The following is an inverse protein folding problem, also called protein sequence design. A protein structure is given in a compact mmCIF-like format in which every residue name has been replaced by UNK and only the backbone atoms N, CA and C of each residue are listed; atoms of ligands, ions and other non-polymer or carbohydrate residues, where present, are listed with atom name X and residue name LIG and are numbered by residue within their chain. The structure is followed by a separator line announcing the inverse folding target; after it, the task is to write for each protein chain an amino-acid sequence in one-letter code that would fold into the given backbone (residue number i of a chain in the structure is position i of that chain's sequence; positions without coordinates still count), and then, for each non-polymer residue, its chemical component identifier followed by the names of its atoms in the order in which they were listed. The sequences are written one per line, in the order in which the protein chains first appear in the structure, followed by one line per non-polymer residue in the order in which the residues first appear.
data_IF_946223558337
#
_entry.id   IF_946223558337
#
_cell.length_a   1.000
_cell.length_b   1.000
_cell.length_c   1.000
_cell.angle_alpha   90.00
_cell.angle_beta   90.00
_cell.angle_gamma   90.00
#
_symmetry.space_group_name_H-M   'P 1'
#
loop_
_entity.id
_entity.type
_entity.pdbx_description
1 polymer ?
#
# COMPACT_ATOMS: atom_id res chain seq x y z
N UNK A 1 -34.39 13.92 -17.78
CA UNK A 1 -34.31 14.09 -16.03
C UNK A 1 -33.07 13.75 -16.43
N UNK A 2 -32.19 14.43 -15.33
CA UNK A 2 -31.34 14.18 -14.77
C UNK A 2 -31.15 13.32 -13.50
N UNK A 3 -30.66 12.30 -13.59
CA UNK A 3 -30.82 11.68 -11.68
C UNK A 3 -30.34 13.10 -11.15
N UNK A 4 -31.10 13.24 -9.90
CA UNK A 4 -30.78 13.90 -8.49
C UNK A 4 -29.51 13.12 -7.95
N UNK A 5 -28.39 13.47 -8.32
CA UNK A 5 -27.36 13.44 -7.47
C UNK A 5 -27.09 12.95 -5.95
N UNK A 6 -27.95 11.99 -5.38
CA UNK A 6 -27.71 12.44 -3.46
C UNK A 6 -26.66 11.83 -3.02
N UNK A 7 -25.89 12.19 -2.66
CA UNK A 7 -24.91 11.63 -1.86
C UNK A 7 -25.30 11.00 -0.79
N UNK A 8 -24.73 9.74 -1.32
CA UNK A 8 -25.48 8.68 0.41
C UNK A 8 -24.09 8.49 1.01
N UNK A 9 -24.39 8.39 2.49
CA UNK A 9 -23.23 7.66 3.42
C UNK A 9 -22.52 6.05 3.01
N UNK A 10 -21.91 5.60 2.43
CA UNK A 10 -21.46 4.57 2.27
C UNK A 10 -20.69 4.01 3.36
N UNK A 11 -21.35 2.86 3.30
CA UNK A 11 -20.88 1.50 4.49
C UNK A 11 -20.42 0.40 4.20
N UNK A 12 -19.78 0.25 2.92
CA UNK A 12 -19.03 -0.58 2.41
C UNK A 12 -17.81 -1.25 3.13
N UNK A 13 -16.95 -0.46 3.96
CA UNK A 13 -15.78 -0.38 4.16
C UNK A 13 -14.99 -0.57 3.65
N UNK A 14 -13.60 -1.47 4.02
CA UNK A 14 -12.85 -2.12 3.32
C UNK A 14 -11.90 -1.25 2.65
N UNK A 15 -11.75 0.02 2.53
CA UNK A 15 -10.96 0.94 2.18
C UNK A 15 -11.82 2.08 1.38
N UNK A 16 -12.95 1.64 1.14
CA UNK A 16 -13.67 2.00 0.36
C UNK A 16 -14.98 3.60 0.46
N UNK A 17 -13.97 4.58 0.91
CA UNK A 17 -14.42 5.90 1.91
C UNK A 17 -14.10 6.80 0.69
N UNK A 18 -15.10 7.66 1.49
CA UNK A 18 -15.52 9.11 0.27
C UNK A 18 -14.02 10.00 0.43
N UNK A 19 -13.44 10.67 -0.81
CA UNK A 19 -12.57 11.78 -0.95
C UNK A 19 -13.12 13.04 -1.14
N UNK A 20 -12.47 13.65 -1.01
CA UNK A 20 -12.94 14.97 -0.98
C UNK A 20 -11.68 15.72 -2.43
N UNK A 21 -12.15 15.56 -3.99
CA UNK A 21 -10.97 16.01 -5.08
C UNK A 21 -11.42 17.85 -5.00
N UNK A 22 -9.98 18.22 -4.89
CA UNK A 22 -10.65 19.62 -4.78
C UNK A 22 -10.52 19.97 -6.55
N UNK A 23 -11.20 21.11 -6.55
CA UNK A 23 -11.93 21.64 -7.85
C UNK A 23 -10.90 21.72 -9.03
N UNK A 24 -9.95 22.66 -8.67
CA UNK A 24 -8.88 22.77 -9.32
C UNK A 24 -7.46 21.38 -9.89
N UNK A 25 -7.92 20.40 -8.92
CA UNK A 25 -7.24 18.82 -9.69
C UNK A 25 -8.09 18.81 -10.43
N UNK A 26 -9.32 18.39 -10.40
CA UNK A 26 -10.21 17.72 -11.01
C UNK A 26 -10.29 18.35 -12.39
N UNK A 27 -10.66 19.95 -12.34
CA UNK A 27 -10.03 20.37 -13.74
C UNK A 27 -9.39 20.52 -14.83
N UNK A 28 -8.19 20.51 -13.68
CA UNK A 28 -6.14 21.09 -14.49
C UNK A 28 -5.48 19.61 -15.03
N UNK A 29 -6.18 18.85 -14.13
CA UNK A 29 -5.48 17.17 -14.20
C UNK A 29 -6.49 16.36 -14.17
N UNK A 30 -7.59 15.66 -14.12
CA UNK A 30 -8.48 14.61 -14.40
C UNK A 30 -8.99 15.32 -15.79
N UNK A 31 -9.28 15.93 -15.95
CA UNK A 31 -9.99 16.80 -17.23
C UNK A 31 -9.41 17.57 -18.49
N UNK A 32 -7.91 17.48 -18.19
CA UNK A 32 -7.25 17.75 -19.27
C UNK A 32 -6.69 16.35 -19.73
N UNK A 33 -7.09 16.69 -21.29
CA UNK A 33 -6.38 15.63 -22.46
C UNK A 33 -4.80 15.08 -22.09
N UNK A 34 -4.36 16.10 -21.81
CA UNK A 34 -2.52 16.23 -21.98
C UNK A 34 -2.34 15.14 -20.71
N UNK A 35 -3.28 14.90 -19.79
CA UNK A 35 -3.13 14.03 -18.96
C UNK A 35 -3.81 12.73 -18.47
N UNK A 36 -4.80 12.72 -19.26
CA UNK A 36 -5.18 11.33 -19.40
C UNK A 36 -5.32 10.48 -20.94
N UNK A 37 -3.62 10.26 -21.33
CA UNK A 37 -3.14 9.50 -21.73
C UNK A 37 -3.40 8.05 -21.70
N UNK A 38 -3.17 7.10 -22.92
CA UNK A 38 -3.13 5.52 -22.01
C UNK A 38 -1.56 5.16 -21.94
N UNK A 39 -1.03 6.01 -22.45
CA UNK A 39 1.08 5.97 -23.12
C UNK A 39 1.95 5.98 -21.63
N UNK A 40 2.23 4.66 -21.65
CA UNK A 40 3.13 4.72 -19.91
C UNK A 40 4.43 5.34 -20.45
N UNK A 41 4.97 6.55 -19.42
CA UNK A 41 5.53 7.43 -19.58
C UNK A 41 7.29 6.61 -19.30
N UNK A 42 7.22 5.74 -20.14
CA UNK A 42 9.03 4.98 -20.45
C UNK A 42 9.64 5.47 -21.67
N UNK A 43 8.95 6.25 -22.42
CA UNK A 43 9.94 7.05 -24.03
C UNK A 43 9.75 7.98 -23.37
N UNK A 44 11.33 8.49 -23.25
CA UNK A 44 10.96 9.86 -22.34
C UNK A 44 11.06 11.29 -23.76
N UNK A 45 11.06 10.91 -24.85
CA UNK A 45 10.78 11.59 -25.98
C UNK A 45 9.13 12.04 -26.05
N UNK A 46 8.79 11.68 -25.85
CA UNK A 46 7.17 11.77 -25.92
C UNK A 46 6.28 11.58 -24.56
N UNK A 47 6.74 11.65 -23.04
CA UNK A 47 6.69 11.54 -21.78
C UNK A 47 7.76 12.95 -20.91
N UNK A 48 8.17 13.94 -21.54
CA UNK A 48 9.57 14.58 -20.93
C UNK A 48 8.63 15.51 -19.42
N UNK A 49 7.32 16.55 -19.52
CA UNK A 49 6.36 16.38 -18.78
C UNK A 49 5.85 15.77 -17.85
N UNK A 50 5.55 14.52 -18.05
CA UNK A 50 5.19 13.73 -17.04
C UNK A 50 6.04 12.87 -16.18
N UNK A 51 7.38 12.56 -17.16
CA UNK A 51 8.13 12.11 -16.12
C UNK A 51 9.16 13.34 -14.85
N UNK A 52 8.84 14.63 -15.46
CA UNK A 52 8.99 15.64 -14.13
C UNK A 52 7.88 15.25 -13.45
N UNK A 53 6.61 15.52 -13.34
CA UNK A 53 5.81 14.89 -12.67
C UNK A 53 5.12 13.49 -11.71
N UNK A 54 6.49 13.03 -12.21
CA UNK A 54 6.36 12.04 -11.78
C UNK A 54 7.63 12.05 -10.21
N UNK A 55 8.55 12.39 -10.93
CA UNK A 55 9.64 12.67 -9.84
C UNK A 55 9.07 13.51 -9.03
N UNK A 56 8.96 14.47 -8.96
CA UNK A 56 7.95 15.53 -7.96
C UNK A 56 6.46 14.71 -7.60
N UNK A 57 5.90 13.98 -7.53
CA UNK A 57 4.92 12.96 -7.04
C UNK A 57 6.20 12.16 -5.98
N UNK A 58 7.14 11.63 -6.44
CA UNK A 58 8.37 10.43 -5.52
C UNK A 58 8.75 11.60 -4.14
N UNK A 59 9.09 12.78 -5.12
CA UNK A 59 9.67 14.01 -4.08
C UNK A 59 8.72 14.09 -2.82
N UNK A 60 7.14 14.53 -3.20
CA UNK A 60 6.35 14.75 -2.36
C UNK A 60 5.54 13.33 -1.53
N UNK A 61 5.83 12.28 -2.09
CA UNK A 61 5.40 11.43 -0.95
C UNK A 61 6.40 10.79 0.18
N UNK A 62 8.06 11.06 -0.38
CA UNK A 62 8.78 10.86 0.51
C UNK A 62 9.06 11.56 1.83
N UNK A 63 8.71 13.12 1.22
CA UNK A 63 8.68 14.34 2.49
C UNK A 63 7.46 13.92 3.42
N UNK A 64 5.91 13.83 2.65
CA UNK A 64 4.56 13.22 3.38
C UNK A 64 4.92 12.01 4.40
N UNK A 65 5.91 11.01 3.81
CA UNK A 65 5.99 10.04 4.38
C UNK A 65 7.36 9.98 5.57
N UNK A 66 8.34 10.28 5.35
CA UNK A 66 9.22 10.57 6.15
C UNK A 66 10.53 9.57 5.50
N UNK A 67 9.68 8.36 4.48
CA UNK A 67 10.78 7.39 4.29
C UNK A 67 11.71 8.02 3.33
N UNK A 68 13.08 7.24 2.87
CA UNK A 68 13.71 7.95 2.24
C UNK A 68 13.36 7.31 0.61
N UNK A 69 12.59 6.87 -0.21
CA UNK A 69 12.35 6.52 -0.88
C UNK A 69 10.60 6.00 -1.60
N UNK A 70 10.34 6.62 -2.61
CA UNK A 70 9.11 6.52 -2.89
C UNK A 70 9.13 5.97 -5.01
N UNK A 71 8.45 4.97 -5.40
CA UNK A 71 8.27 4.59 -6.71
C UNK A 71 7.40 5.72 -7.04
N UNK A 72 7.32 5.34 -8.50
CA UNK A 72 6.24 6.44 -9.03
C UNK A 72 4.65 6.11 -8.75
N UNK A 73 4.28 4.81 -9.12
CA UNK A 73 3.14 4.45 -8.98
C UNK A 73 2.84 2.67 -8.75
N UNK A 74 1.90 2.33 -8.51
CA UNK A 74 1.81 0.85 -8.59
C UNK A 74 -0.07 1.20 -8.86
N UNK A 75 -0.41 0.10 -9.63
CA UNK A 75 -1.74 -0.58 -10.02
C UNK A 75 -2.99 0.08 -9.23
N UNK A 76 -2.75 -0.65 -7.78
CA UNK A 76 -3.23 -0.99 -6.46
C UNK A 76 -3.03 -0.99 -5.66
N UNK A 77 -3.79 -1.17 -4.05
CA UNK A 77 -3.58 -1.03 -2.98
C UNK A 77 -2.30 -2.88 -3.25
N UNK A 78 -3.78 -3.45 -3.49
CA UNK A 78 -3.25 -5.08 -3.24
C UNK A 78 -2.23 -5.33 -4.24
N UNK A 79 -1.77 -4.89 -5.21
CA UNK A 79 -0.36 -4.72 -5.83
C UNK A 79 0.93 -4.50 -5.26
N UNK A 80 0.07 -3.46 -4.79
CA UNK A 80 1.74 -2.70 -4.21
C UNK A 80 2.23 -3.61 -2.86
N UNK A 81 1.37 -4.02 -1.80
CA UNK A 81 1.45 -5.05 -1.16
C UNK A 81 2.02 -6.34 -1.49
N UNK A 82 1.65 -7.15 -2.85
CA UNK A 82 2.29 -7.95 -3.32
C UNK A 82 3.49 -7.91 -3.93
N UNK A 83 3.80 -6.78 -4.07
CA UNK A 83 5.13 -6.07 -4.31
C UNK A 83 6.25 -6.53 -3.40
N UNK A 84 5.72 -5.20 -2.80
CA UNK A 84 6.47 -5.12 -1.29
C UNK A 84 6.93 -6.66 -0.52
N UNK A 85 5.63 -7.67 -0.55
CA UNK A 85 6.41 -8.77 -0.27
C UNK A 85 7.11 -9.38 -0.37
N UNK A 86 7.34 -9.58 -2.21
CA UNK A 86 8.15 -10.19 -3.04
C UNK A 86 9.51 -9.28 -3.28
N UNK A 87 9.68 -7.83 -3.04
CA UNK A 87 11.23 -7.14 -2.85
C UNK A 87 11.32 -7.89 -1.23
N UNK A 88 10.61 -7.76 -0.17
CA UNK A 88 11.26 -7.83 0.86
C UNK A 88 11.51 -9.70 1.29
N UNK A 89 10.94 -10.33 0.50
CA UNK A 89 11.75 -11.87 0.30
C UNK A 89 12.55 -11.90 -0.09
N UNK A 90 12.87 -10.78 -1.40
CA UNK A 90 14.45 -10.96 -1.65
C UNK A 90 15.60 -10.06 -1.14
N UNK A 91 15.27 -9.16 -0.27
CA UNK A 91 16.50 -7.91 0.30
C UNK A 91 16.30 -8.66 1.98
N UNK A 92 14.92 -9.25 2.76
CA UNK A 92 15.53 -9.49 4.18
C UNK A 92 16.55 -10.39 4.09
N UNK A 93 17.48 -10.54 4.78
CA UNK A 93 18.68 -11.07 5.87
C UNK A 93 17.56 -12.79 6.67
N UNK A 94 16.30 -12.58 7.10
CA UNK A 94 15.87 -13.62 7.18
C UNK A 94 15.84 -14.98 6.41
N UNK A 95 15.96 -16.45 7.20
CA UNK A 95 16.16 -17.66 6.04
C UNK A 95 14.50 -18.09 6.21
N UNK A 96 13.40 -17.46 6.50
CA UNK A 96 12.32 -17.94 6.72
C UNK A 96 11.76 -17.99 4.86
N UNK A 97 10.99 -18.62 4.59
CA UNK A 97 10.20 -18.32 3.57
C UNK A 97 8.75 -17.86 4.01
N UNK A 98 8.02 -17.42 4.76
CA UNK A 98 6.88 -17.37 5.21
C UNK A 98 6.81 -15.66 5.41
N UNK A 99 5.66 -15.20 5.20
CA UNK A 99 5.23 -13.97 5.86
C UNK A 99 3.75 -13.93 6.41
N UNK A 100 4.18 -13.00 7.65
CA UNK A 100 3.08 -12.69 8.65
C UNK A 100 2.09 -11.79 7.71
N UNK A 101 0.76 -11.57 7.66
CA UNK A 101 -0.17 -11.11 7.41
C UNK A 101 -1.31 -10.74 8.44
N UNK A 102 -1.36 -9.43 8.93
CA UNK A 102 -2.56 -9.20 9.78
C UNK A 102 -3.37 -9.68 9.28
N UNK A 103 -4.64 -10.40 9.89
CA UNK A 103 -5.92 -10.76 9.78
C UNK A 103 -6.96 -9.93 9.22
N UNK A 104 -7.10 -8.35 9.68
CA UNK A 104 -7.59 -7.35 9.43
C UNK A 104 -6.50 -6.99 8.06
N UNK A 105 -6.27 -7.29 7.38
CA UNK A 105 -6.02 -6.68 5.63
C UNK A 105 -7.15 -6.90 5.14
N UNK A 106 -7.55 -6.05 3.96
CA UNK A 106 -8.38 -6.14 2.95
C UNK A 106 -8.78 -7.44 2.29
N UNK A 107 -9.56 -8.28 2.11
CA UNK A 107 -9.95 -9.06 1.78
C UNK A 107 -9.50 -9.18 0.28
N UNK A 108 -9.75 -8.32 -0.46
CA UNK A 108 -9.16 -7.95 -1.88
C UNK A 108 -7.64 -8.37 -1.83
N UNK A 109 -7.21 -7.52 -1.17
CA UNK A 109 -5.26 -7.70 -0.37
C UNK A 109 -4.84 -8.92 -0.41
N UNK A 110 -5.56 -9.70 0.60
CA UNK A 110 -5.13 -10.94 0.65
C UNK A 110 -5.52 -11.81 -0.43
N UNK A 111 -6.52 -12.07 -1.26
CA UNK A 111 -6.74 -12.63 -2.68
C UNK A 111 -5.68 -12.09 -3.19
N UNK A 112 -5.25 -11.16 -3.84
CA UNK A 112 -4.17 -10.84 -4.84
C UNK A 112 -2.60 -11.42 -4.12
N UNK A 113 -2.23 -11.41 -3.27
CA UNK A 113 -1.33 -12.00 -2.23
C UNK A 113 -1.33 -13.68 -2.18
N UNK A 114 -2.33 -13.97 -1.91
CA UNK A 114 -2.32 -15.50 -2.08
C UNK A 114 -1.95 -15.57 -3.95
N UNK A 115 -2.35 -14.92 -4.63
CA UNK A 115 -2.15 -15.39 -6.55
C UNK A 115 -0.99 -15.10 -6.67
N UNK A 116 -0.27 -13.82 -5.77
CA UNK A 116 1.14 -13.85 -6.27
C UNK A 116 2.20 -14.66 -5.40
N UNK A 117 1.97 -14.96 -4.34
CA UNK A 117 2.65 -15.69 -3.90
C UNK A 117 3.18 -17.21 -3.58
N UNK A 118 1.88 -18.04 -3.78
CA UNK A 118 1.88 -19.30 -3.78
C UNK A 118 2.08 -19.91 -4.76
N UNK A 119 2.45 -19.17 -6.29
CA UNK A 119 3.00 -19.82 -7.16
C UNK A 119 4.97 -19.43 -6.86
N UNK A 120 5.07 -19.09 -6.22
CA UNK A 120 6.63 -18.75 -6.02
C UNK A 120 7.01 -19.47 -4.36
N UNK A 121 6.12 -20.20 -4.25
CA UNK A 121 7.05 -20.92 -2.71
C UNK A 121 6.41 -20.20 -1.58
N UNK A 122 5.89 -18.86 -0.85
CA UNK A 122 6.04 -18.23 -0.56
C UNK A 122 4.62 -18.39 0.89
N UNK A 123 5.03 -18.95 2.03
CA UNK A 123 3.64 -19.24 2.64
C UNK A 123 3.09 -17.78 3.10
N UNK A 124 1.67 -17.71 3.40
CA UNK A 124 1.39 -16.47 4.13
C UNK A 124 0.71 -17.04 5.24
N UNK A 125 0.77 -16.56 6.22
CA UNK A 125 0.22 -16.67 8.10
C UNK A 125 -1.00 -15.73 7.94
N UNK A 126 -1.66 -15.63 8.47
CA UNK A 126 -3.08 -15.01 8.68
C UNK A 126 -2.94 -15.14 10.52
N UNK A 127 -3.03 -14.43 10.65
CA UNK A 127 -3.24 -13.88 12.17
C UNK A 127 -3.19 -12.54 12.99
N UNK A 128 -3.73 -12.63 13.97
CA UNK A 128 -3.62 -11.19 14.94
C UNK A 128 -2.30 -10.95 15.42
N UNK A 129 -1.61 -9.23 14.82
CA UNK A 129 -0.67 -8.74 15.16
C UNK A 129 -0.05 -9.11 16.65
N UNK A 130 -1.02 -9.24 17.89
CA UNK A 130 -1.08 -9.26 19.02
C UNK A 130 -0.12 -10.38 19.09
N UNK A 131 -0.60 -11.42 18.64
CA UNK A 131 0.38 -12.95 17.98
C UNK A 131 1.84 -13.31 17.57
N UNK A 132 1.85 -12.62 16.79
CA UNK A 132 2.97 -12.92 15.59
C UNK A 132 3.88 -12.43 16.54
N UNK A 133 5.13 -13.89 16.05
CA UNK A 133 6.10 -14.16 16.80
C UNK A 133 7.18 -13.42 14.98
N UNK A 134 7.76 -12.62 15.52
CA UNK A 134 8.46 -12.08 14.34
C UNK A 134 9.50 -12.91 14.01
N UNK A 135 10.19 -13.51 14.53
CA UNK A 135 11.67 -14.84 14.23
C UNK A 135 11.02 -15.85 13.34
N UNK A 136 9.64 -16.11 12.84
CA UNK A 136 9.37 -16.86 12.08
C UNK A 136 9.24 -16.29 10.71
N UNK A 137 9.49 -15.59 10.17
CA UNK A 137 8.84 -14.80 9.47
C UNK A 137 9.78 -13.72 8.68
N UNK A 138 10.36 -13.66 7.59
CA UNK A 138 11.31 -12.57 6.28
C UNK A 138 10.51 -11.60 6.64
N UNK A 139 8.80 -11.40 6.50
CA UNK A 139 8.09 -10.20 6.17
C UNK A 139 6.69 -9.93 7.16
N UNK A 140 6.28 -9.05 8.14
CA UNK A 140 5.13 -8.93 8.35
C UNK A 140 4.52 -7.61 8.26
N UNK A 141 3.36 -7.91 7.45
CA UNK A 141 2.52 -7.07 6.54
C UNK A 141 1.15 -6.69 7.59
N UNK A 142 1.53 -5.44 7.89
CA UNK A 142 0.18 -4.58 9.13
C UNK A 142 -0.72 -3.91 8.28
N UNK A 143 -2.03 -3.95 8.28
CA UNK A 143 -3.14 -2.90 7.72
C UNK A 143 -3.59 -2.05 8.91
N UNK A 144 -3.34 -0.52 8.23
CA UNK A 144 -3.90 0.45 8.96
C UNK A 144 -4.43 1.68 8.70
N UNK A 145 -5.90 1.98 8.88
CA UNK A 145 -6.76 1.08 9.92
C UNK A 145 -6.50 -0.37 8.37
N UNK A 146 -7.46 -0.99 9.40
CA UNK A 146 -7.84 -2.41 8.86
C UNK A 146 -9.03 -2.86 8.24
N UNK A 147 -9.25 -3.97 8.13
CA UNK A 147 -11.18 -3.77 7.56
C UNK A 147 -12.15 -3.89 8.35
N UNK A 148 -11.59 -3.95 9.36
CA UNK A 148 -12.86 -3.61 10.96
C UNK A 148 -13.19 -1.91 11.32
N UNK A 149 -11.48 -1.16 10.45
CA UNK A 149 -11.96 -0.02 10.70
C UNK A 149 -11.36 0.34 12.48
N UNK A 150 -10.42 -0.18 12.64
CA UNK A 150 -9.56 -0.13 14.40
C UNK A 150 -8.30 0.61 14.09
N UNK A 151 -8.20 1.40 14.62
CA UNK A 151 -6.60 2.08 14.79
C UNK A 151 -6.01 1.28 16.07
N UNK A 152 -5.11 1.38 15.59
CA UNK A 152 -3.91 0.10 16.42
C UNK A 152 -3.24 1.22 17.44
N UNK A 153 -2.85 1.09 18.38
CA UNK A 153 -1.82 1.49 19.50
C UNK A 153 -0.68 1.90 18.31
N UNK A 154 0.42 3.33 18.79
CA UNK A 154 1.45 3.51 17.96
C UNK A 154 2.41 2.47 18.26
N UNK A 155 2.26 2.09 19.81
CA UNK A 155 3.07 1.58 20.62
C UNK A 155 3.47 -0.13 20.36
N UNK A 156 2.02 -0.80 20.22
CA UNK A 156 2.16 -1.89 19.32
C UNK A 156 2.58 -1.95 18.58
N UNK A 157 2.61 -1.10 17.55
CA UNK A 157 3.26 -1.34 16.26
C UNK A 157 4.88 -0.94 16.02
N UNK A 158 5.12 -0.11 16.83
CA UNK A 158 6.69 0.27 17.36
C UNK A 158 7.60 -0.97 17.54
N UNK A 159 6.83 -1.63 19.07
CA UNK A 159 7.56 -2.71 19.62
C UNK A 159 7.18 -4.41 18.87
N UNK A 160 6.39 -4.36 17.66
CA UNK A 160 6.58 -5.24 16.82
C UNK A 160 7.49 -5.18 15.85
N UNK A 161 7.12 -3.63 15.19
CA UNK A 161 8.60 -3.44 14.39
C UNK A 161 10.15 -3.48 14.53
N UNK A 162 10.13 -3.39 15.88
CA UNK A 162 11.57 -3.52 16.51
C UNK A 162 11.78 -5.31 16.80
N UNK A 163 10.88 -5.71 17.00
CA UNK A 163 10.73 -7.23 17.12
C UNK A 163 11.20 -7.57 15.51
N UNK A 164 10.26 -7.41 14.58
CA UNK A 164 10.84 -7.45 13.32
C UNK A 164 12.22 -7.21 12.83
N UNK A 165 12.84 -5.87 12.95
CA UNK A 165 14.06 -5.67 13.20
C UNK A 165 15.34 -6.32 13.61
N UNK A 166 14.88 -6.92 14.88
CA UNK A 166 15.82 -7.68 15.74
C UNK A 166 16.08 -9.09 14.91
N UNK A 167 15.13 -9.45 13.95
CA UNK A 167 14.76 -10.60 13.87
C UNK A 167 15.29 -10.98 12.36
N UNK A 168 15.73 -9.84 11.39
CA UNK A 168 16.09 -9.59 10.20
C UNK A 168 14.99 -9.57 9.44
N UNK A 169 13.47 -9.36 9.92
CA UNK A 169 12.33 -9.16 9.21
C UNK A 169 12.00 -7.81 8.68
N UNK A 170 11.39 -8.29 7.71
CA UNK A 170 11.15 -6.49 7.15
C UNK A 170 10.00 -6.27 7.34
N UNK A 171 9.58 -5.10 7.91
CA UNK A 171 8.15 -4.50 8.62
C UNK A 171 6.99 -3.53 6.89
N UNK A 172 6.17 -4.33 6.62
CA UNK A 172 5.22 -3.47 5.61
C UNK A 172 3.88 -2.94 6.12
N UNK A 173 3.90 -1.87 6.13
CA UNK A 173 2.45 -0.96 6.34
C UNK A 173 1.77 -0.85 5.14
N UNK A 174 0.17 -1.27 5.19
CA UNK A 174 -0.82 -0.59 4.16
C UNK A 174 -1.26 0.42 5.19
N UNK A 175 -1.31 1.36 4.28
CA UNK A 175 -1.76 2.43 5.44
C UNK A 175 -2.07 3.78 4.13
N UNK A 176 -2.64 4.87 4.37
CA UNK A 176 -3.07 6.09 3.70
C UNK A 176 -2.56 7.15 4.65
N UNK A 177 -2.12 8.71 4.39
CA UNK A 177 -1.48 9.75 4.88
C UNK A 177 -1.91 9.82 6.03
N UNK A 178 -3.59 9.83 6.01
CA UNK A 178 -3.83 10.16 7.51
C UNK A 178 -3.22 9.09 8.73
N UNK A 179 -2.65 8.11 8.50
CA UNK A 179 -1.77 7.26 9.40
C UNK A 179 -0.73 7.77 9.52
N UNK A 180 -0.48 8.47 8.97
CA UNK A 180 1.46 8.57 8.79
C UNK A 180 1.55 10.01 10.18
#
# INVERSE_FOLDING_TARGET
KFANDVQRTSFIGQGYYNTITPAVIKRNVLENPAWYTAYTPYQPEISQGRLEAILNFQTMVTELTGLPLANGSLLDEATAVAEAVTMAHRVSKSKSDSVFVDSNTHPQTLAVLATRLEPIGIAIHLGDISACDASLYFAIVVSMPGSDGHIRPSSSLTALTEQARDNKAISIAITDLLSC
#
